data_IF_216233971755
#
_entry.id   IF_216233971755
#
_cell.length_a   1.000
_cell.length_b   1.000
_cell.length_c   1.000
_cell.angle_alpha   90.00
_cell.angle_beta   90.00
_cell.angle_gamma   90.00
#
_symmetry.space_group_name_H-M   'P 1'
#
loop_
_entity.id
_entity.type
_entity.pdbx_description
1 polymer ?
#
# COMPACT_ATOMS: atom_id res chain seq x y z
N UNK A 1 1.82 -38.12 28.40
CA UNK A 1 0.40 -37.50 27.17
C UNK A 1 1.08 -36.82 26.37
N UNK A 2 1.72 -36.85 25.15
CA UNK A 2 2.05 -35.56 24.07
C UNK A 2 0.38 -34.88 23.69
N UNK A 3 0.34 -33.52 23.69
CA UNK A 3 -0.38 -32.88 23.23
C UNK A 3 -0.30 -32.77 22.02
N UNK A 4 -0.92 -33.20 21.24
CA UNK A 4 -1.46 -33.10 19.67
C UNK A 4 -1.44 -31.57 19.17
N UNK A 5 -0.30 -31.15 18.44
CA UNK A 5 -0.33 -29.91 17.54
C UNK A 5 -1.48 -30.25 16.81
N UNK A 6 -2.62 -29.00 16.83
CA UNK A 6 -3.63 -28.99 15.65
C UNK A 6 -2.68 -28.39 14.57
N UNK A 7 -2.85 -29.56 13.54
CA UNK A 7 -2.67 -29.28 12.35
C UNK A 7 -3.11 -27.97 11.09
N UNK A 8 -1.99 -27.26 10.68
CA UNK A 8 -3.17 -26.52 10.18
C UNK A 8 -3.39 -27.46 8.98
N UNK A 9 -4.67 -27.57 9.00
CA UNK A 9 -5.37 -28.28 7.11
C UNK A 9 -5.26 -26.93 6.82
N UNK A 10 -4.73 -26.93 5.74
CA UNK A 10 -5.16 -26.16 4.58
C UNK A 10 -5.99 -26.50 3.79
N UNK A 11 -6.51 -25.45 3.89
CA UNK A 11 -8.06 -25.11 3.15
C UNK A 11 -7.59 -25.06 1.95
N UNK A 12 -8.03 -25.70 0.61
CA UNK A 12 -7.73 -25.50 -0.62
C UNK A 12 -8.55 -24.27 -0.67
N UNK A 13 -8.02 -23.07 -1.92
CA UNK A 13 -8.53 -22.30 -2.10
C UNK A 13 -9.45 -22.26 -3.39
N UNK A 14 -10.95 -21.93 -3.37
CA UNK A 14 -11.30 -21.36 -4.85
C UNK A 14 -10.68 -20.92 -5.36
N UNK A 15 -10.70 -21.33 -6.81
CA UNK A 15 -9.76 -21.21 -7.75
C UNK A 15 -10.79 -20.64 -8.79
N UNK A 16 -10.61 -19.26 -9.56
CA UNK A 16 -10.89 -18.48 -10.62
C UNK A 16 -10.27 -18.51 -11.58
N UNK A 17 -10.36 -18.71 -12.98
CA UNK A 17 -9.43 -18.33 -14.31
C UNK A 17 -10.04 -17.44 -14.83
N UNK A 18 -9.14 -16.05 -15.07
CA UNK A 18 -9.40 -14.91 -16.11
C UNK A 18 -9.64 -15.43 -16.93
N UNK A 19 -9.42 -16.37 -17.71
CA UNK A 19 -9.14 -16.65 -19.51
C UNK A 19 -10.74 -17.36 -19.46
N UNK A 20 -11.68 -17.81 -18.54
CA UNK A 20 -12.66 -18.42 -19.04
C UNK A 20 -13.82 -17.56 -17.98
N UNK A 21 -13.51 -16.65 -17.13
CA UNK A 21 -14.18 -16.59 -16.30
C UNK A 21 -13.91 -14.49 -16.43
N UNK A 22 -15.41 -13.57 -16.11
CA UNK A 22 -14.78 -12.17 -16.66
C UNK A 22 -14.50 -11.64 -15.07
N UNK A 23 -13.78 -10.51 -15.15
CA UNK A 23 -13.41 -10.03 -14.14
C UNK A 23 -14.61 -9.16 -13.43
N UNK A 24 -15.86 -9.14 -14.12
CA UNK A 24 -16.98 -8.64 -13.32
C UNK A 24 -17.84 -10.25 -12.65
N UNK A 25 -17.57 -10.92 -13.28
CA UNK A 25 -18.07 -12.36 -12.04
C UNK A 25 -17.11 -12.14 -11.41
N UNK A 26 -15.79 -12.54 -11.24
CA UNK A 26 -14.91 -12.68 -9.97
C UNK A 26 -15.25 -11.97 -9.14
N UNK A 27 -15.15 -10.24 -9.28
CA UNK A 27 -15.70 -9.29 -8.01
C UNK A 27 -16.97 -9.69 -8.12
N UNK A 28 -17.87 -9.90 -8.54
CA UNK A 28 -19.41 -10.39 -7.95
C UNK A 28 -19.30 -11.68 -6.76
N UNK A 29 -18.53 -12.59 -7.23
CA UNK A 29 -17.84 -13.38 -6.18
C UNK A 29 -17.56 -13.20 -5.10
N UNK A 30 -16.47 -12.44 -4.82
CA UNK A 30 -15.82 -11.80 -4.38
C UNK A 30 -16.86 -10.56 -2.75
N UNK A 31 -17.60 -10.46 -3.83
CA UNK A 31 -18.72 -9.63 -2.98
C UNK A 31 -20.26 -9.99 -2.24
N UNK A 32 -19.74 -11.35 -2.73
CA UNK A 32 -21.04 -12.15 -2.01
C UNK A 32 -21.01 -12.42 -0.50
N UNK A 33 -22.17 -12.00 0.14
CA UNK A 33 -22.14 -11.63 1.58
C UNK A 33 -21.60 -12.77 2.40
N UNK A 34 -21.56 -14.00 1.62
CA UNK A 34 -21.06 -15.64 1.95
C UNK A 34 -19.71 -15.86 1.48
N UNK A 35 -19.00 -14.86 1.00
CA UNK A 35 -17.68 -14.63 0.42
C UNK A 35 -16.94 -16.06 1.08
N UNK A 36 -16.46 -15.54 2.77
CA UNK A 36 -15.96 -16.18 3.44
C UNK A 36 -16.83 -17.44 3.76
N UNK A 37 -17.64 -17.77 3.56
CA UNK A 37 -17.93 -19.13 3.92
C UNK A 37 -18.11 -20.25 2.52
N UNK A 38 -17.88 -19.73 1.13
CA UNK A 38 -17.68 -20.45 0.36
C UNK A 38 -15.87 -20.63 -0.16
N UNK A 39 -15.05 -19.84 0.67
CA UNK A 39 -13.53 -19.94 0.66
C UNK A 39 -13.10 -18.68 1.41
N UNK A 40 -12.32 -18.75 2.14
CA UNK A 40 -11.43 -18.53 2.88
C UNK A 40 -10.45 -17.60 2.32
N UNK A 41 -9.96 -18.61 1.43
CA UNK A 41 -9.12 -18.88 0.27
C UNK A 41 -8.89 -18.26 -1.07
N UNK A 42 -8.76 -17.34 -2.01
CA UNK A 42 -9.18 -17.60 -3.56
C UNK A 42 -7.58 -17.50 -4.14
N UNK A 43 -8.17 -18.11 -5.39
CA UNK A 43 -6.40 -18.23 -6.71
C UNK A 43 -7.20 -17.60 -7.85
N UNK A 44 -6.89 -16.34 -7.95
CA UNK A 44 -7.27 -16.20 -9.59
C UNK A 44 -5.70 -16.14 -10.36
N UNK A 45 -6.32 -16.94 -11.76
CA UNK A 45 -5.23 -17.23 -12.37
C UNK A 45 -5.42 -16.71 -13.44
N UNK A 46 -4.28 -16.65 -14.69
CA UNK A 46 -4.56 -15.92 -16.07
C UNK A 46 -4.92 -14.69 -15.95
N UNK A 47 -4.39 -13.33 -15.10
CA UNK A 47 -4.57 -12.50 -15.14
C UNK A 47 -4.75 -11.23 -16.36
N UNK A 48 -3.89 -11.96 -17.19
CA UNK A 48 -2.88 -10.80 -18.52
C UNK A 48 -3.37 -9.23 -18.48
N UNK A 49 -2.82 -8.95 -17.03
CA UNK A 49 -2.76 -7.64 -17.22
C UNK A 49 -4.76 -6.86 -17.17
N UNK A 50 -5.30 -7.31 -16.80
CA UNK A 50 -6.90 -6.95 -16.39
C UNK A 50 -6.81 -6.22 -15.61
N UNK A 51 -7.87 -5.07 -15.33
CA UNK A 51 -7.82 -4.11 -14.91
C UNK A 51 -9.12 -4.23 -13.71
N UNK A 52 -9.33 -3.75 -12.56
CA UNK A 52 -10.08 -4.06 -11.47
C UNK A 52 -10.41 -5.28 -11.02
N UNK A 53 -8.76 -6.09 -11.05
CA UNK A 53 -9.50 -7.15 -10.22
C UNK A 53 -9.37 -7.07 -8.49
N UNK A 54 -10.20 -7.43 -7.94
CA UNK A 54 -10.03 -7.45 -6.40
C UNK A 54 -10.53 -6.42 -6.28
N UNK A 55 -11.37 -5.33 -6.59
CA UNK A 55 -11.71 -4.04 -6.21
C UNK A 55 -13.12 -4.13 -5.13
N UNK A 56 -12.81 -3.52 -4.14
CA UNK A 56 -14.28 -2.90 -3.41
C UNK A 56 -14.03 -4.82 -2.41
N UNK A 57 -13.33 -4.88 -1.62
CA UNK A 57 -13.46 -6.33 -1.34
C UNK A 57 -13.42 -5.65 0.06
N UNK A 58 -14.76 -6.26 1.28
CA UNK A 58 -15.44 -5.97 2.27
C UNK A 58 -15.62 -6.90 2.82
N UNK A 59 -14.50 -8.29 2.65
CA UNK A 59 -14.97 -9.62 3.66
C UNK A 59 -13.65 -9.79 4.25
N UNK A 60 -13.19 -10.70 4.87
CA UNK A 60 -11.81 -11.05 5.34
C UNK A 60 -11.91 -12.84 5.09
N UNK A 61 -11.18 -12.23 3.63
CA UNK A 61 -10.47 -13.24 2.71
C UNK A 61 -9.37 -12.89 2.12
N UNK A 62 -8.39 -14.25 1.96
CA UNK A 62 -7.15 -14.06 1.09
C UNK A 62 -7.14 -14.41 -0.24
N UNK A 63 -6.87 -13.38 -1.20
CA UNK A 63 -7.01 -13.52 -2.49
C UNK A 63 -5.30 -13.06 -2.88
N UNK A 64 -4.90 -14.53 -3.64
CA UNK A 64 -3.45 -14.58 -4.53
C UNK A 64 -4.06 -14.73 -6.13
N UNK A 65 -3.39 -14.11 -6.69
CA UNK A 65 -3.43 -13.53 -8.02
C UNK A 65 -2.29 -13.78 -8.87
N UNK A 66 -2.09 -14.85 -9.69
CA UNK A 66 -1.05 -15.32 -10.39
C UNK A 66 -1.07 -14.47 -11.63
N UNK A 67 0.21 -13.79 -11.53
CA UNK A 67 0.68 -13.04 -12.92
C UNK A 67 0.39 -11.31 -12.63
N UNK A 68 0.60 -10.87 -13.91
CA UNK A 68 0.54 -9.21 -14.02
C UNK A 68 -0.92 -8.55 -13.81
N UNK A 69 -1.01 -7.72 -13.38
CA UNK A 69 -2.54 -7.23 -12.79
C UNK A 69 -2.39 -5.73 -14.04
N UNK A 70 -3.84 -5.03 -14.45
CA UNK A 70 -3.91 -3.79 -14.82
C UNK A 70 -4.18 -2.69 -13.74
N UNK A 71 -4.87 -1.62 -14.10
CA UNK A 71 -5.48 -0.78 -13.31
C UNK A 71 -6.19 -1.29 -11.74
N UNK A 72 -6.16 0.11 -11.12
CA UNK A 72 -6.90 -0.36 -9.92
C UNK A 72 -7.26 -1.47 -9.01
N UNK A 73 -6.08 -2.76 -9.59
CA UNK A 73 -6.16 -3.87 -8.46
C UNK A 73 -6.58 -3.51 -7.02
N UNK A 74 -6.96 -4.13 -6.31
CA UNK A 74 -7.21 -4.40 -5.16
C UNK A 74 -7.47 -2.73 -4.72
N UNK A 75 -8.21 -1.82 -5.45
CA UNK A 75 -8.93 -0.64 -4.91
C UNK A 75 -9.58 -0.85 -3.91
N UNK A 76 -10.29 0.24 -3.32
CA UNK A 76 -10.87 0.62 -2.45
C UNK A 76 -11.23 -1.20 -1.18
N UNK A 77 -9.95 -1.81 -1.35
CA UNK A 77 -10.07 -2.76 -0.30
C UNK A 77 -10.27 -2.33 1.05
N UNK A 78 -10.89 -3.03 1.85
CA UNK A 78 -11.35 -2.86 2.94
C UNK A 78 -10.95 -3.79 4.15
N UNK A 79 -11.32 -5.23 4.34
CA UNK A 79 -10.70 -6.32 5.02
C UNK A 79 -9.97 -7.08 4.52
N UNK A 80 -9.84 -7.33 3.02
CA UNK A 80 -9.03 -8.25 2.27
C UNK A 80 -7.71 -8.66 2.67
N UNK A 81 -6.86 -9.53 2.72
CA UNK A 81 -5.68 -10.01 2.15
C UNK A 81 -5.35 -10.08 0.69
N UNK A 82 -4.87 -9.25 0.13
CA UNK A 82 -4.39 -9.57 -1.94
C UNK A 82 -3.00 -9.24 -1.87
N UNK A 83 -2.72 -10.66 -2.45
CA UNK A 83 -1.48 -11.07 -3.06
C UNK A 83 -1.22 -10.86 -4.64
N UNK A 84 -0.54 -10.25 -5.20
CA UNK A 84 -0.06 -10.16 -6.79
C UNK A 84 1.23 -10.62 -6.53
N UNK A 85 0.94 -12.12 -7.13
CA UNK A 85 1.84 -12.83 -7.84
C UNK A 85 2.74 -11.70 -9.20
N UNK A 86 3.17 -10.91 -9.20
CA UNK A 86 3.36 -9.87 -10.60
C UNK A 86 3.27 -8.12 -10.69
N UNK A 87 3.53 -7.74 -11.46
CA UNK A 87 3.60 -6.30 -11.43
C UNK A 87 1.99 -5.91 -11.58
N UNK A 88 1.90 -4.47 -10.79
CA UNK A 88 0.79 -4.26 -11.13
C UNK A 88 0.60 -3.00 -11.60
N UNK A 89 -0.39 -2.33 -12.24
CA UNK A 89 -0.50 -1.11 -13.15
C UNK A 89 -0.89 0.00 -12.51
N UNK A 90 -1.41 1.42 -12.97
CA UNK A 90 -2.00 2.53 -12.22
C UNK A 90 -2.68 2.06 -11.31
N UNK A 91 -2.62 3.02 -9.90
CA UNK A 91 -3.79 3.03 -8.98
C UNK A 91 -3.81 1.65 -8.17
N UNK A 92 -2.95 0.52 -7.80
CA UNK A 92 -3.10 -0.25 -7.12
C UNK A 92 -3.55 -0.21 -5.73
N UNK A 93 -4.02 -0.50 -5.14
CA UNK A 93 -4.70 -0.42 -3.55
C UNK A 93 -5.38 1.00 -3.25
N UNK A 94 -5.87 1.77 -4.69
CA UNK A 94 -6.22 2.76 -4.50
C UNK A 94 -7.63 3.03 -3.40
N UNK A 95 -7.67 4.04 -2.50
CA UNK A 95 -8.82 4.38 -1.72
C UNK A 95 -8.79 3.11 -0.55
N UNK A 96 -7.86 2.26 -0.69
CA UNK A 96 -7.95 1.23 0.49
C UNK A 96 -7.98 1.71 1.59
N UNK A 97 -8.98 0.96 2.34
CA UNK A 97 -9.50 1.53 3.98
C UNK A 97 -9.08 0.85 5.07
N UNK A 98 -8.64 -0.66 4.70
CA UNK A 98 -7.89 -1.46 5.65
C UNK A 98 -7.53 -2.87 4.69
N UNK A 99 -6.97 -3.79 5.54
CA UNK A 99 -6.40 -4.86 5.26
C UNK A 99 -5.27 -4.74 4.81
N UNK A 100 -4.41 -5.87 3.75
CA UNK A 100 -3.55 -6.01 3.12
C UNK A 100 -3.03 -5.98 1.63
N UNK A 101 -2.16 -5.26 1.00
CA UNK A 101 -2.43 -5.50 -0.13
C UNK A 101 -0.71 -5.38 -0.84
N UNK A 102 -0.54 -6.63 -1.29
CA UNK A 102 1.33 -7.10 -1.37
C UNK A 102 1.04 -7.48 -3.00
N UNK A 103 2.36 -6.67 -4.13
CA UNK A 103 2.87 -6.87 -4.97
C UNK A 103 4.24 -7.37 -5.29
N UNK A 104 4.51 -8.49 -5.50
CA UNK A 104 5.92 -9.49 -5.44
C UNK A 104 6.64 -8.27 -6.65
N UNK A 105 6.06 -8.19 -7.32
CA UNK A 105 7.16 -7.47 -8.59
C UNK A 105 6.97 -5.85 -8.29
N UNK A 106 7.01 -4.98 -9.58
CA UNK A 106 6.73 -2.97 -9.39
C UNK A 106 5.46 -2.70 -9.23
N UNK A 107 5.22 -1.69 -8.94
CA UNK A 107 3.61 -0.79 -9.21
C UNK A 107 4.19 0.48 -9.88
N UNK A 108 3.34 0.33 -11.22
CA UNK A 108 2.66 1.95 -12.03
C UNK A 108 2.94 2.96 -10.75
N UNK A 109 2.03 4.06 -11.46
CA UNK A 109 1.66 5.45 -10.81
C UNK A 109 1.23 4.85 -10.13
N UNK A 110 1.00 6.39 -8.98
CA UNK A 110 -0.23 6.18 -7.85
C UNK A 110 -0.81 4.74 -7.07
N UNK A 111 0.13 4.34 -6.87
CA UNK A 111 0.04 3.13 -6.14
C UNK A 111 -0.35 3.38 -4.66
N UNK A 112 -1.59 3.07 -4.10
CA UNK A 112 -2.13 3.27 -2.49
C UNK A 112 -2.55 4.79 -2.86
N UNK A 113 -2.34 5.52 -4.31
CA UNK A 113 -3.37 6.90 -3.80
C UNK A 113 -4.65 6.53 -3.24
N UNK A 114 -5.01 7.94 -2.44
CA UNK A 114 -5.91 8.22 -1.73
C UNK A 114 -6.01 7.72 -0.49
N UNK A 115 -5.83 6.18 -0.08
CA UNK A 115 -6.10 5.45 0.69
C UNK A 115 -5.76 6.07 2.44
N UNK A 116 -6.73 5.59 2.84
CA UNK A 116 -7.16 5.56 4.24
C UNK A 116 -6.73 4.87 5.39
N UNK A 117 -6.11 3.90 5.00
CA UNK A 117 -5.48 2.70 5.58
C UNK A 117 -5.15 1.37 5.29
N UNK A 118 -4.72 0.66 6.42
CA UNK A 118 -3.97 -0.82 5.85
C UNK A 118 -2.91 -0.70 5.37
N UNK A 119 -1.95 -1.85 4.87
CA UNK A 119 -0.69 -2.03 4.69
C UNK A 119 -0.94 -2.56 2.95
N UNK A 120 0.14 -1.59 2.40
CA UNK A 120 0.58 -1.86 1.04
C UNK A 120 2.22 -2.00 0.76
N UNK A 121 2.22 -3.21 0.47
CA UNK A 121 3.42 -3.75 0.20
C UNK A 121 4.14 -3.87 -1.43
N UNK A 122 4.80 -3.41 -2.01
CA UNK A 122 5.47 -3.24 -2.80
C UNK A 122 7.03 -4.06 -3.00
N UNK A 123 7.27 -4.72 -3.36
CA UNK A 123 8.84 -5.72 -3.12
C UNK A 123 9.42 -4.98 -4.35
N UNK A 124 9.02 -4.61 -5.79
CA UNK A 124 10.23 -3.86 -5.95
C UNK A 124 9.76 -2.59 -5.99
N UNK A 125 10.08 -1.85 -7.70
CA UNK A 125 9.43 -0.70 -7.08
C UNK A 125 8.05 -0.04 -7.62
N UNK A 126 8.10 1.38 -6.90
CA UNK A 126 6.72 2.47 -7.84
C UNK A 126 7.22 3.31 -8.40
N UNK A 127 6.27 3.93 -9.68
CA UNK A 127 6.46 4.64 -10.27
C UNK A 127 6.28 5.66 -9.54
N UNK A 128 5.65 6.93 -10.52
CA UNK A 128 5.56 8.53 -10.31
C UNK A 128 4.40 8.39 -8.82
N UNK A 129 4.43 9.21 -7.88
CA UNK A 129 3.26 9.96 -7.40
C UNK A 129 2.94 8.27 -6.40
N UNK A 130 3.73 7.56 -6.28
CA UNK A 130 3.03 6.55 -4.90
C UNK A 130 2.83 6.97 -3.74
N UNK A 131 1.71 7.07 -2.99
CA UNK A 131 0.90 7.28 -1.66
C UNK A 131 0.43 8.90 -2.72
N UNK A 132 0.04 9.08 -3.43
CA UNK A 132 -0.41 10.77 -4.02
C UNK A 132 -1.50 11.08 -2.67
N UNK A 133 -1.89 11.57 -2.10
CA UNK A 133 -2.68 12.41 -1.42
C UNK A 133 -3.23 11.11 -0.06
N UNK A 134 -2.29 10.34 0.09
CA UNK A 134 -2.42 9.50 1.34
C UNK A 134 -3.35 9.84 2.54
N UNK A 135 -3.56 9.36 3.00
CA UNK A 135 -5.09 9.51 4.16
C UNK A 135 -4.62 8.61 5.32
N UNK A 136 -3.87 7.77 5.50
CA UNK A 136 -3.50 6.83 6.87
C UNK A 136 -3.37 5.75 6.20
N UNK A 137 -3.03 4.96 5.07
CA UNK A 137 -2.19 4.38 4.82
C UNK A 137 -0.31 3.98 4.97
N UNK A 138 -0.18 3.07 5.37
CA UNK A 138 1.27 2.11 5.66
C UNK A 138 1.43 1.83 4.18
N UNK A 139 2.70 2.60 3.36
CA UNK A 139 2.81 1.68 2.28
C UNK A 139 4.65 1.32 2.54
N UNK A 140 4.93 0.68 1.93
CA UNK A 140 6.25 -0.14 2.07
C UNK A 140 6.76 -0.64 0.57
N UNK A 141 7.96 0.22 -0.14
CA UNK A 141 8.45 -0.16 -1.14
C UNK A 141 9.92 -0.37 -0.98
N UNK A 142 10.19 -1.96 -1.61
CA UNK A 142 11.10 -2.35 -1.12
C UNK A 142 12.28 -1.78 -2.39
N UNK A 143 12.08 -0.96 -3.78
CA UNK A 143 12.94 -0.68 -4.48
C UNK A 143 12.72 0.68 -4.12
N UNK A 144 12.59 1.59 -5.95
CA UNK A 144 12.44 2.95 -5.64
C UNK A 144 11.48 3.86 -5.56
N UNK A 145 10.90 4.41 -5.05
CA UNK A 145 9.80 5.36 -5.81
C UNK A 145 10.15 6.65 -6.88
N UNK A 146 9.46 6.58 -7.76
CA UNK A 146 9.48 7.83 -8.72
C UNK A 146 9.17 8.93 -7.69
N UNK A 147 9.11 9.92 -9.20
CA UNK A 147 8.59 11.18 -8.72
C UNK A 147 7.47 11.98 -8.25
N UNK A 148 7.11 13.23 -7.38
CA UNK A 148 6.04 13.13 -6.65
C UNK A 148 5.45 12.35 -5.84
N UNK A 149 6.22 11.56 -5.62
CA UNK A 149 5.87 10.25 -4.59
C UNK A 149 5.40 11.07 -3.09
N UNK A 150 4.31 10.68 -2.46
CA UNK A 150 3.60 11.50 -1.42
C UNK A 150 3.28 12.80 -1.55
N UNK A 151 2.78 13.17 -2.99
CA UNK A 151 2.40 14.53 -3.47
C UNK A 151 1.21 14.71 -2.33
N UNK A 152 0.84 15.83 -1.85
CA UNK A 152 -0.47 16.29 -0.94
C UNK A 152 -0.53 15.16 -0.04
N UNK A 153 0.05 14.03 0.79
CA UNK A 153 0.10 12.72 1.52
C UNK A 153 -0.51 13.94 2.94
N UNK A 154 -1.42 13.56 3.56
CA UNK A 154 -2.30 13.85 4.60
C UNK A 154 -1.90 13.26 5.67
N UNK A 155 -2.33 11.71 5.83
CA UNK A 155 -1.61 10.93 6.99
C UNK A 155 -1.02 9.51 6.38
N UNK A 156 -0.29 8.87 7.02
CA UNK A 156 0.05 7.70 7.08
C UNK A 156 1.62 7.68 6.56
N UNK A 157 1.96 6.45 6.09
CA UNK A 157 3.60 6.78 6.12
C UNK A 157 3.67 5.79 4.77
N UNK A 158 5.34 6.48 4.06
CA UNK A 158 5.27 6.13 3.26
C UNK A 158 6.74 5.37 3.18
N UNK A 159 7.25 4.27 3.22
CA UNK A 159 8.73 3.69 3.63
C UNK A 159 9.28 3.40 2.04
N UNK A 160 10.85 3.83 2.04
CA UNK A 160 11.13 3.37 0.54
C UNK A 160 12.66 3.10 0.90
N UNK A 161 13.09 1.70 0.50
CA UNK A 161 14.08 1.14 0.78
C UNK A 161 15.39 1.49 -0.30
N UNK A 162 15.04 1.74 -1.20
CA UNK A 162 15.92 2.42 -2.65
C UNK A 162 15.34 4.07 -2.53
N UNK A 163 15.75 4.75 -3.62
CA UNK A 163 16.05 5.75 -4.02
C UNK A 163 14.53 6.59 -4.27
N UNK A 164 14.33 7.89 -4.00
CA UNK A 164 13.22 8.84 -4.34
C UNK A 164 13.31 10.07 -5.09
N UNK A 165 12.65 9.71 -6.55
CA UNK A 165 12.27 10.67 -7.16
C UNK A 165 12.30 12.65 -7.20
N UNK A 166 12.15 12.99 -8.24
CA UNK A 166 12.09 14.74 -7.83
C UNK A 166 10.79 14.82 -7.21
N UNK A 167 10.97 16.10 -5.99
CA UNK A 167 9.88 16.68 -5.69
C UNK A 167 9.36 15.50 -4.99
N UNK A 168 9.95 14.65 -4.07
CA UNK A 168 9.45 14.32 -3.00
C UNK A 168 8.34 14.86 -2.10
N UNK A 169 7.40 14.36 -1.55
CA UNK A 169 6.67 14.94 -0.41
C UNK A 169 5.66 16.44 -0.49
N UNK A 170 5.86 16.70 -1.94
CA UNK A 170 5.32 17.96 -2.32
C UNK A 170 3.93 18.49 -1.15
N UNK A 171 4.04 19.41 -1.02
CA UNK A 171 2.65 19.91 -0.40
C UNK A 171 2.55 18.80 0.63
N UNK A 172 3.06 17.71 1.09
CA UNK A 172 2.83 16.51 2.44
C UNK A 172 2.30 17.67 3.29
N UNK A 173 1.44 17.10 4.52
CA UNK A 173 0.85 17.42 5.21
C UNK A 173 1.30 16.57 7.04
N UNK A 174 0.81 15.53 7.42
CA UNK A 174 1.24 14.98 8.81
C UNK A 174 1.65 13.48 8.23
N UNK A 175 1.55 12.84 6.65
CA UNK A 175 2.04 11.99 6.55
C UNK A 175 3.26 11.56 6.79
N UNK A 176 4.09 10.82 7.30
CA UNK A 176 5.44 10.49 7.45
C UNK A 176 6.42 9.66 6.57
N UNK A 177 7.65 10.11 5.94
CA UNK A 177 8.16 9.20 4.77
C UNK A 177 9.44 9.19 5.32
N UNK A 178 9.76 8.26 4.85
CA UNK A 178 10.74 7.12 5.32
C UNK A 178 11.92 6.93 4.01
N UNK A 179 13.17 7.23 3.71
CA UNK A 179 14.10 6.89 3.02
C UNK A 179 15.43 6.11 3.08
N UNK A 180 15.58 5.43 3.02
CA UNK A 180 16.92 4.66 2.74
C UNK A 180 18.10 5.15 2.07
N UNK A 181 17.94 5.69 0.38
CA UNK A 181 18.57 6.05 -0.41
C UNK A 181 18.54 7.32 -0.67
N UNK A 182 19.03 7.80 -1.49
CA UNK A 182 19.26 9.22 -2.36
C UNK A 182 17.89 9.86 -2.72
N UNK A 183 17.68 10.78 -2.16
CA UNK A 183 16.11 11.73 -2.09
C UNK A 183 16.70 13.00 -3.51
N UNK A 184 16.03 13.06 -4.32
CA UNK A 184 17.01 13.67 -5.39
C UNK A 184 16.44 15.12 -5.67
N UNK A 185 15.03 15.20 -4.97
CA UNK A 185 14.70 16.85 -4.63
C UNK A 185 13.87 16.72 -3.88
N UNK A 186 13.34 17.67 -2.89
CA UNK A 186 11.84 17.82 -2.04
C UNK A 186 10.89 18.40 -2.94
N UNK A 187 9.98 18.45 -2.39
CA UNK A 187 9.03 19.13 -2.98
C UNK A 187 8.72 20.27 -2.43
N UNK A 188 7.21 20.95 -2.71
CA UNK A 188 7.13 22.58 -1.93
C UNK A 188 6.69 22.26 -0.36
N UNK A 189 7.19 22.38 0.45
CA UNK A 189 6.89 22.15 1.96
C UNK A 189 6.92 20.96 2.56
N UNK A 190 7.72 19.93 2.06
CA UNK A 190 8.54 19.00 2.58
C UNK A 190 10.02 19.44 3.09
N UNK A 191 10.68 19.03 4.26
CA UNK A 191 11.90 19.23 4.70
C UNK A 191 12.15 17.54 5.83
N UNK A 192 13.70 17.62 5.28
CA UNK A 192 14.12 16.24 6.25
C UNK A 192 13.87 16.93 7.67
N UNK A 193 13.49 15.21 8.83
CA UNK A 193 12.65 15.87 10.20
C UNK A 193 13.49 14.71 10.96
N UNK A 194 13.92 15.66 11.76
CA UNK A 194 14.73 14.47 13.18
C UNK A 194 14.04 13.16 13.18
N UNK A 195 14.70 12.27 12.98
CA UNK A 195 14.38 10.63 13.73
C UNK A 195 14.37 10.43 14.98
N UNK A 196 13.73 10.09 15.90
CA UNK A 196 12.89 9.74 17.36
C UNK A 196 12.99 8.40 17.49
N UNK A 197 13.14 7.87 19.15
CA UNK A 197 13.01 6.35 19.18
C UNK A 197 11.72 6.13 18.65
N UNK A 198 10.64 6.68 18.50
CA UNK A 198 9.42 6.11 17.94
C UNK A 198 9.01 6.04 16.76
N UNK A 199 9.64 6.86 16.15
CA UNK A 199 9.92 6.86 14.44
C UNK A 199 11.04 5.67 14.39
N UNK A 200 11.58 5.29 14.75
CA UNK A 200 12.45 3.99 14.50
C UNK A 200 11.89 2.79 14.87
N UNK A 201 10.81 2.65 16.05
CA UNK A 201 9.84 1.80 16.48
C UNK A 201 9.05 1.20 15.35
N UNK A 202 8.71 2.59 15.11
CA UNK A 202 7.55 2.51 14.06
C UNK A 202 8.04 1.82 12.57
N UNK A 203 9.34 2.24 12.13
CA UNK A 203 9.99 2.22 10.68
C UNK A 203 10.54 0.50 10.91
N UNK A 204 10.67 0.31 12.46
CA UNK A 204 10.98 -1.65 12.17
C UNK A 204 9.60 -2.34 11.99
N UNK A 205 8.38 -1.60 12.58
CA UNK A 205 7.36 -2.52 12.89
C UNK A 205 6.88 -2.47 11.52
N UNK A 206 6.89 -1.26 10.07
CA UNK A 206 6.49 -1.35 8.92
C UNK A 206 7.47 -2.48 8.23
N UNK A 207 8.98 -2.51 8.58
CA UNK A 207 10.01 -3.02 7.77
C UNK A 207 9.49 -4.75 7.75
N UNK A 208 9.58 -5.17 9.30
CA UNK A 208 8.71 -6.02 9.36
C UNK A 208 7.56 -6.78 9.02
N UNK A 209 6.67 -5.86 9.20
CA UNK A 209 5.35 -6.48 8.67
C UNK A 209 5.67 -6.80 6.85
N UNK A 210 6.22 -6.11 6.39
CA UNK A 210 6.60 -5.92 4.73
C UNK A 210 7.53 -7.34 4.92
N UNK A 211 8.48 -7.54 5.81
CA UNK A 211 9.20 -8.79 5.78
C UNK A 211 10.56 -8.58 5.19
N UNK A 212 11.05 -6.91 5.25
CA UNK A 212 12.08 -6.49 4.16
C UNK A 212 13.22 -6.79 5.84
N UNK A 213 14.29 -7.12 5.55
CA UNK A 213 15.50 -7.45 6.87
C UNK A 213 15.87 -5.83 6.08
N UNK A 214 15.86 -4.83 6.40
CA UNK A 214 16.67 -3.78 6.86
C UNK A 214 16.72 -2.68 7.79
N UNK A 215 17.85 -2.56 8.15
CA UNK A 215 18.37 -1.80 9.52
C UNK A 215 17.59 0.27 9.13
N UNK A 216 16.65 0.00 10.76
CA UNK A 216 15.57 1.18 10.63
C UNK A 216 16.61 2.22 10.38
N UNK A 217 17.73 2.49 11.45
CA UNK A 217 18.42 3.50 11.67
C UNK A 217 19.08 4.19 10.03
N UNK A 218 18.90 3.33 8.91
CA UNK A 218 19.80 3.98 7.90
C UNK A 218 18.99 4.74 7.11
N UNK A 219 17.62 4.86 7.81
CA UNK A 219 16.50 5.20 7.28
C UNK A 219 16.48 7.04 7.80
N UNK A 220 16.61 8.45 6.78
CA UNK A 220 15.98 9.27 6.66
C UNK A 220 15.10 9.55 6.73
N UNK A 221 14.33 11.10 7.54
CA UNK A 221 13.03 10.85 7.55
C UNK A 221 12.44 12.55 7.12
N UNK A 222 11.46 12.01 6.13
CA UNK A 222 10.77 13.84 5.91
C UNK A 222 9.23 13.89 6.39
N UNK A 223 8.84 15.23 6.13
CA UNK A 223 7.67 15.57 6.27
C UNK A 223 7.27 17.34 6.13
N UNK A 224 6.25 17.29 6.50
CA UNK A 224 5.75 18.97 6.28
C UNK A 224 6.75 19.83 7.06
N UNK A 225 7.28 20.89 6.55
CA UNK A 225 7.78 22.46 7.31
C UNK A 225 6.45 22.96 8.04
N UNK A 226 5.52 22.67 7.66
CA UNK A 226 3.86 23.51 8.32
C UNK A 226 3.90 24.97 7.78
N UNK A 227 4.44 25.22 6.34
CA UNK A 227 4.25 26.32 5.94
C UNK A 227 2.87 26.89 5.67
N UNK A 228 2.57 25.88 5.05
CA UNK A 228 1.28 25.79 4.09
C UNK A 228 -0.10 26.03 4.95
N UNK A 229 0.18 25.39 6.03
CA UNK A 229 -1.01 25.55 6.73
C UNK A 229 -1.51 26.73 7.22
N UNK A 230 -2.97 27.48 6.05
CA UNK A 230 -3.61 28.68 6.37
C UNK A 230 -4.00 29.19 7.68
N UNK A 231 -4.22 28.29 8.75
CA UNK A 231 -4.59 28.49 10.17
C UNK A 231 -3.65 28.72 11.01
N UNK A 232 -3.64 30.31 11.17
CA UNK A 232 -2.77 30.87 12.20
C UNK A 232 -3.70 30.96 13.73
N UNK A 233 -3.12 30.07 14.83
CA UNK A 233 -3.89 30.24 16.05
C UNK A 233 -4.13 31.77 16.23
N UNK A 234 -3.83 32.47 16.38
CA UNK A 234 -3.75 33.58 16.21
C UNK A 234 -5.21 34.51 16.12
N UNK A 235 -5.94 33.52 14.58
CA UNK A 235 -7.50 33.82 14.42
C UNK A 235 -8.37 33.03 14.84
N UNK A 236 -7.90 32.34 16.04
CA UNK A 236 -9.09 31.21 16.36
C UNK A 236 -10.34 32.19 17.35
N UNK A 237 -9.86 33.36 17.69
CA UNK A 237 -11.31 34.25 17.67
C UNK A 237 -12.47 34.79 16.85
N UNK A 238 -11.57 34.93 15.50
CA UNK A 238 -12.20 34.68 14.51
C UNK A 238 -12.97 34.17 13.37
N UNK A 239 -13.21 32.92 14.06
CA UNK A 239 -14.01 31.81 13.68
C UNK A 239 -15.18 31.43 14.85
#
# INVERSE_FOLDING_TARGET
MAALSTSDVAVEPAVVDLSFTGVRELNAALHAPDVADKASAWRVTSPAGRHSIAVGLDAEVDVRIEGHVGYYCAGMNQLATVTVEGNAGVGVAENMMSGTVRVRGNASQSAGATAHGGLLVVEGSASARCGISMKGVDIVVGGDVGHMSAFMGQAGRLVVCGDAGDALGDSVYEARIYVAGAVKSLGADCVEKEVRPEHLAELAGLLHAAGIDADATSFRRYGSARRLYNFHVDNASAY
#
